data_IF_779929165286
#
_entry.id   IF_779929165286
#
_cell.length_a   1.000
_cell.length_b   1.000
_cell.length_c   1.000
_cell.angle_alpha   90.00
_cell.angle_beta   90.00
_cell.angle_gamma   90.00
#
_symmetry.space_group_name_H-M   'P 1'
#
loop_
_entity.id
_entity.type
_entity.pdbx_description
1 polymer ?
#
# COMPACT_ATOMS: atom_id res chain seq x y z
N UNK A 1 -12.15 6.43 -7.02
CA UNK A 1 -10.20 6.17 -7.58
C UNK A 1 -10.51 4.51 -7.82
N UNK A 2 -10.85 3.79 -6.81
CA UNK A 2 -10.51 2.31 -7.28
C UNK A 2 -12.01 1.95 -7.97
N UNK A 3 -13.21 1.76 -7.63
CA UNK A 3 -14.20 1.84 -8.12
C UNK A 3 -14.44 2.13 -9.98
N UNK A 4 -13.94 3.44 -10.16
CA UNK A 4 -13.64 4.12 -11.54
C UNK A 4 -12.77 2.83 -12.19
N UNK A 5 -11.54 2.78 -11.28
CA UNK A 5 -10.28 1.69 -11.73
C UNK A 5 -10.64 0.67 -12.33
N UNK A 6 -11.39 -0.03 -11.52
CA UNK A 6 -12.23 -1.34 -11.69
C UNK A 6 -13.32 -1.45 -13.06
N UNK A 7 -14.26 -0.17 -12.83
CA UNK A 7 -14.87 -0.23 -13.95
C UNK A 7 -14.10 0.30 -15.59
N UNK A 8 -12.92 0.47 -15.46
CA UNK A 8 -12.67 0.91 -16.76
C UNK A 8 -11.24 -0.20 -17.11
N UNK A 9 -11.53 -0.94 -16.38
CA UNK A 9 -10.34 -2.38 -15.89
C UNK A 9 -9.07 -1.91 -16.22
N UNK A 10 -8.51 -1.50 -15.27
CA UNK A 10 -7.11 -0.47 -14.71
C UNK A 10 -6.44 -1.24 -13.77
N UNK A 11 -5.42 -1.26 -13.48
CA UNK A 11 -4.81 -1.96 -12.37
C UNK A 11 -4.70 -0.77 -11.18
N UNK A 12 -4.43 -0.54 -10.48
CA UNK A 12 -4.49 0.14 -9.27
C UNK A 12 -3.12 0.18 -8.56
N UNK A 13 -2.48 0.87 -8.39
CA UNK A 13 -1.17 1.15 -7.50
C UNK A 13 -1.58 2.03 -6.50
N UNK A 14 -0.92 2.25 -5.15
CA UNK A 14 -1.28 3.09 -3.94
C UNK A 14 0.18 2.75 -2.96
N UNK A 15 0.60 4.08 -3.19
CA UNK A 15 1.78 4.53 -2.14
C UNK A 15 1.27 4.99 -0.87
N UNK A 16 1.41 4.00 -0.04
CA UNK A 16 0.41 3.96 1.47
C UNK A 16 1.75 4.58 2.23
N UNK A 17 1.12 5.78 2.86
CA UNK A 17 1.89 6.45 3.96
C UNK A 17 1.30 7.07 5.22
N UNK A 18 1.84 6.35 6.07
CA UNK A 18 0.66 7.03 7.30
C UNK A 18 1.43 6.61 8.69
N UNK A 19 1.20 7.47 9.58
CA UNK A 19 1.97 7.11 11.15
C UNK A 19 0.57 6.75 11.97
N UNK A 20 -0.43 6.67 11.53
CA UNK A 20 -1.85 6.40 11.67
C UNK A 20 -2.76 7.05 11.51
N UNK A 21 -3.61 6.38 12.09
CA UNK A 21 -5.52 7.62 11.95
C UNK A 21 -5.56 8.27 13.63
N UNK A 22 -5.93 9.59 13.88
CA UNK A 22 -6.16 10.34 14.90
C UNK A 22 -7.65 9.41 15.67
N UNK A 23 -7.05 9.36 16.90
CA UNK A 23 -8.33 8.70 17.49
C UNK A 23 -9.49 9.46 17.90
N UNK A 24 -9.29 10.56 18.05
CA UNK A 24 -10.24 11.46 17.66
C UNK A 24 -11.32 12.00 16.46
N UNK A 25 -10.51 11.02 15.69
CA UNK A 25 -11.51 10.86 14.29
C UNK A 25 -12.65 10.18 14.45
N UNK A 26 -12.83 9.11 15.49
CA UNK A 26 -13.42 8.29 16.23
C UNK A 26 -13.30 7.04 14.93
N UNK A 27 -14.94 6.55 14.85
CA UNK A 27 -15.27 5.59 13.64
C UNK A 27 -15.40 5.89 12.23
N UNK A 28 -14.83 7.47 11.68
CA UNK A 28 -15.56 7.80 10.79
C UNK A 28 -14.18 7.06 10.33
N UNK A 29 -12.83 7.69 10.28
CA UNK A 29 -11.65 7.11 9.68
C UNK A 29 -11.71 5.81 9.58
N UNK A 30 -12.52 4.93 10.54
CA UNK A 30 -12.60 3.30 10.21
C UNK A 30 -13.36 3.12 9.13
N UNK A 31 -14.55 3.68 9.38
CA UNK A 31 -15.52 3.36 8.06
C UNK A 31 -14.89 3.85 6.55
N UNK A 32 -13.91 4.75 6.68
CA UNK A 32 -13.16 5.14 5.31
C UNK A 32 -11.79 3.85 5.32
N UNK A 33 -11.76 3.46 5.94
CA UNK A 33 -10.74 2.02 5.52
C UNK A 33 -11.61 1.67 5.26
N UNK A 34 -12.70 0.80 6.01
CA UNK A 34 -13.73 -0.29 5.19
C UNK A 34 -14.03 -0.30 4.17
N UNK A 35 -14.43 1.21 3.64
CA UNK A 35 -15.10 1.79 2.55
C UNK A 35 -14.18 1.35 1.25
N UNK A 36 -12.75 1.74 1.53
CA UNK A 36 -11.90 1.46 0.54
C UNK A 36 -11.13 -0.41 0.22
N UNK A 37 -10.99 -0.84 1.45
CA UNK A 37 -10.69 -1.92 1.54
C UNK A 37 -11.95 -2.88 0.73
N UNK A 38 -13.04 -2.22 0.55
CA UNK A 38 -14.69 -3.21 0.38
C UNK A 38 -14.78 -2.89 -1.58
N UNK A 39 -14.07 -1.90 -1.79
CA UNK A 39 -13.60 -1.04 -3.59
C UNK A 39 -12.52 -2.10 -3.54
N UNK A 40 -11.70 -2.42 -2.99
CA UNK A 40 -10.53 -3.24 -3.42
C UNK A 40 -10.29 -4.90 -4.21
N UNK A 41 -11.46 -4.99 -2.77
CA UNK A 41 -12.41 -6.50 -2.59
C UNK A 41 -12.85 -6.42 -3.93
N UNK A 42 -14.13 -5.53 -4.77
CA UNK A 42 -14.73 -5.52 -5.65
C UNK A 42 -13.26 -5.85 -6.91
N UNK A 43 -12.18 -4.93 -7.14
CA UNK A 43 -11.05 -4.83 -7.81
C UNK A 43 -10.81 -5.98 -7.80
N UNK A 44 -10.58 -6.64 -6.95
CA UNK A 44 -9.95 -7.92 -6.95
C UNK A 44 -10.57 -9.37 -7.86
N UNK A 45 -11.89 -9.55 -7.49
CA UNK A 45 -13.13 -9.84 -7.68
C UNK A 45 -13.36 -9.87 -9.26
N UNK A 46 -12.75 -8.71 -9.45
CA UNK A 46 -13.21 -8.29 -11.33
C UNK A 46 -11.72 -8.73 -11.79
N UNK A 47 -10.82 -9.52 -11.02
CA UNK A 47 -9.64 -10.21 -11.44
C UNK A 47 -8.76 -9.22 -11.58
N UNK A 48 -8.44 -8.10 -11.63
CA UNK A 48 -7.80 -6.88 -11.64
C UNK A 48 -6.58 -6.46 -10.67
N UNK A 49 -5.80 -5.97 -10.93
CA UNK A 49 -4.51 -6.05 -10.12
C UNK A 49 -4.31 -5.01 -9.12
N UNK A 50 -4.03 -4.92 -8.22
CA UNK A 50 -3.42 -3.75 -6.99
C UNK A 50 -2.16 -4.41 -6.60
N UNK A 51 -1.78 -3.47 -6.69
CA UNK A 51 -0.30 -3.22 -6.17
C UNK A 51 -0.35 -1.95 -5.17
N UNK A 52 0.54 -2.20 -4.16
CA UNK A 52 0.56 -1.61 -2.89
C UNK A 52 1.95 -1.22 -2.50
N UNK A 53 2.57 -0.03 -2.59
CA UNK A 53 3.96 0.02 -2.39
C UNK A 53 4.15 1.27 -0.62
N UNK A 54 4.90 0.38 0.35
CA UNK A 54 4.50 0.64 1.97
C UNK A 54 6.16 1.72 1.51
N UNK A 55 5.41 3.05 2.43
CA UNK A 55 6.41 3.96 2.23
C UNK A 55 7.22 4.43 4.10
N UNK A 56 7.85 4.87 4.48
CA UNK A 56 7.55 5.33 5.56
C UNK A 56 7.30 6.31 6.17
N UNK A 57 6.53 6.56 7.35
CA UNK A 57 6.02 5.17 7.74
C UNK A 57 4.87 4.83 7.08
N UNK A 58 4.54 3.18 7.57
CA UNK A 58 3.18 2.84 7.13
C UNK A 58 2.51 2.23 8.15
N UNK A 59 1.67 2.95 9.25
CA UNK A 59 1.38 2.53 10.51
C UNK A 59 -0.03 2.39 10.55
N UNK A 60 -0.29 1.56 11.89
CA UNK A 60 -1.73 1.78 12.76
C UNK A 60 -2.84 1.15 11.60
N UNK A 61 -3.95 1.85 11.01
CA UNK A 61 -5.41 1.54 10.54
C UNK A 61 -4.80 1.34 8.74
N UNK A 62 -4.20 1.59 8.35
CA UNK A 62 -3.72 1.87 7.44
C UNK A 62 -3.13 0.54 7.02
N UNK A 63 -2.01 -0.28 7.63
CA UNK A 63 -1.74 -1.35 7.33
C UNK A 63 -2.53 -2.35 7.92
N UNK A 64 -3.34 -2.53 8.34
CA UNK A 64 -4.39 -3.47 8.78
C UNK A 64 -5.51 -3.38 8.41
N UNK A 65 -5.43 -2.88 6.78
CA UNK A 65 -6.50 -2.24 6.17
C UNK A 65 -6.24 -2.11 4.64
N UNK A 66 -6.23 -1.64 3.90
CA UNK A 66 -6.41 -1.69 2.98
C UNK A 66 -4.17 -1.59 1.92
N UNK A 67 -3.40 -1.06 3.03
CA UNK A 67 -1.99 -1.33 2.63
C UNK A 67 -1.61 -3.11 2.64
N UNK A 68 -1.75 -3.55 2.87
CA UNK A 68 -1.98 -4.76 3.31
C UNK A 68 -2.56 -6.20 2.54
N UNK A 69 -3.52 -5.21 1.27
CA UNK A 69 -4.28 -6.07 0.69
C UNK A 69 -3.94 -6.51 -0.80
N UNK A 70 -2.42 -5.84 -0.94
CA UNK A 70 -2.13 -5.54 -2.64
C UNK A 70 -1.98 -7.29 -2.91
N UNK A 71 -2.43 -7.38 -4.01
CA UNK A 71 -1.82 -8.68 -4.67
C UNK A 71 0.05 -9.15 -5.37
N UNK A 72 0.55 -7.43 -5.26
CA UNK A 72 1.60 -7.22 -4.63
C UNK A 72 2.10 -6.35 -3.82
N UNK A 73 2.96 -6.44 -2.92
CA UNK A 73 3.43 -5.56 -2.05
C UNK A 73 4.82 -5.08 -1.63
N UNK A 74 5.16 -4.35 -2.38
CA UNK A 74 6.34 -3.49 -2.22
C UNK A 74 6.66 -2.47 -1.23
N UNK A 75 8.09 -2.27 -0.72
CA UNK A 75 8.22 -1.78 0.18
C UNK A 75 9.36 -0.69 -0.40
N UNK A 76 9.14 0.32 0.46
CA UNK A 76 11.00 1.46 0.47
C UNK A 76 11.82 0.87 1.80
N UNK A 77 13.46 0.72 1.01
CA UNK A 77 14.30 0.19 2.25
C UNK A 77 13.71 0.53 3.30
N UNK A 78 14.00 0.07 4.89
CA UNK A 78 13.94 0.38 6.45
C UNK A 78 12.73 0.85 6.37
N UNK A 79 11.52 1.38 5.72
CA UNK A 79 10.46 1.64 5.98
C UNK A 79 9.88 1.19 7.62
N UNK A 80 9.24 1.54 8.40
CA UNK A 80 8.44 1.36 9.63
C UNK A 80 7.10 1.04 8.77
N UNK A 81 6.71 -0.34 9.20
CA UNK A 81 5.56 -1.14 9.02
C UNK A 81 4.92 -1.86 10.18
N UNK A 82 3.74 -1.13 10.18
CA UNK A 82 3.21 -2.01 11.49
C UNK A 82 2.30 -1.41 11.99
N UNK A 83 1.43 -2.33 12.95
CA UNK A 83 -0.02 -1.73 13.46
C UNK A 83 0.11 -1.05 14.69
N UNK A 84 0.84 -0.87 15.65
CA UNK A 84 1.12 -0.68 16.95
C UNK A 84 2.73 -0.11 16.78
N UNK A 85 3.23 1.13 17.07
CA UNK A 85 4.04 2.05 16.85
C UNK A 85 5.36 1.23 17.83
N UNK A 86 6.83 1.19 18.10
CA UNK A 86 7.45 0.14 18.71
C UNK A 86 7.47 0.59 20.25
N UNK A 87 7.27 1.75 20.62
CA UNK A 87 6.95 2.05 21.58
C UNK A 87 6.05 1.99 22.33
N UNK A 88 5.10 1.84 21.71
CA UNK A 88 3.57 1.15 22.49
C UNK A 88 3.72 -0.16 22.62
N UNK A 89 3.96 -0.97 22.01
CA UNK A 89 4.39 -2.32 22.13
C UNK A 89 5.80 -2.81 23.33
N UNK A 90 6.43 -1.95 23.22
CA UNK A 90 7.25 -1.91 24.09
C UNK A 90 7.03 -1.78 25.82
N UNK A 91 6.18 -0.75 25.66
CA UNK A 91 5.39 -0.35 26.85
C UNK A 91 4.83 -1.36 27.39
N UNK A 92 3.65 -2.29 26.42
CA UNK A 92 2.66 -2.86 26.72
C UNK A 92 3.17 -4.44 26.90
N UNK A 93 4.50 -4.96 26.37
CA UNK A 93 5.17 -6.39 26.71
C UNK A 93 5.78 -6.11 27.93
N UNK A 94 6.33 -5.12 28.00
CA UNK A 94 7.66 -4.83 29.57
C UNK A 94 9.09 -5.28 28.74
N UNK A 95 9.51 -5.13 27.29
CA UNK A 95 9.99 -5.59 27.02
C UNK A 95 10.46 -5.15 25.54
N UNK A 96 12.55 -4.93 25.59
CA UNK A 96 12.72 -3.76 23.77
C UNK A 96 12.70 -4.96 23.02
N UNK A 97 11.85 -4.40 22.08
CA UNK A 97 11.78 -5.14 20.83
C UNK A 97 13.58 -5.42 20.21
N UNK A 98 13.45 -6.42 19.05
CA UNK A 98 14.61 -6.64 18.89
C UNK A 98 15.01 -5.78 17.91
N UNK A 99 16.64 -5.42 17.54
CA UNK A 99 16.86 -4.60 16.34
C UNK A 99 16.21 -4.88 14.65
N UNK A 100 15.82 -3.69 14.30
CA UNK A 100 15.14 -4.23 12.89
C UNK A 100 13.33 -4.31 12.96
N UNK A 101 13.19 -4.86 14.04
CA UNK A 101 11.35 -5.03 14.87
C UNK A 101 10.65 -4.09 13.85
N UNK A 102 9.48 -4.45 12.83
CA UNK A 102 8.64 -3.62 12.08
C UNK A 102 9.68 -2.81 10.74
N UNK A 103 10.79 -3.26 10.64
CA UNK A 103 11.46 -2.59 9.04
C UNK A 103 11.04 -3.49 7.97
N UNK A 104 10.67 -2.85 7.32
CA UNK A 104 10.78 -3.63 5.70
C UNK A 104 11.58 -4.78 5.29
N UNK A 105 12.79 -4.80 6.00
CA UNK A 105 13.48 -6.21 6.24
C UNK A 105 13.08 -7.33 6.68
N UNK A 106 12.69 -6.75 8.00
CA UNK A 106 11.92 -7.96 9.00
C UNK A 106 10.64 -8.63 8.29
N UNK A 107 9.84 -7.52 7.80
CA UNK A 107 8.98 -8.40 7.36
C UNK A 107 8.95 -9.23 5.97
N UNK A 108 10.16 -8.63 5.32
CA UNK A 108 10.37 -9.75 3.92
C UNK A 108 10.45 -10.77 4.59
N UNK A 109 11.57 -10.85 5.37
CA UNK A 109 11.98 -12.43 5.89
C UNK A 109 11.06 -13.05 6.33
N UNK A 110 10.12 -12.33 6.88
CA UNK A 110 8.80 -12.57 7.48
C UNK A 110 7.95 -12.82 6.49
N UNK A 111 7.28 -13.21 5.39
CA UNK A 111 6.93 -13.08 4.05
C UNK A 111 5.71 -12.34 3.87
N UNK A 112 5.71 -11.23 4.39
CA UNK A 112 5.04 -10.09 4.32
C UNK A 112 4.98 -9.01 3.31
N UNK A 113 5.98 -9.08 2.55
CA UNK A 113 6.42 -8.30 1.67
C UNK A 113 7.11 -9.09 0.62
N UNK A 114 6.69 -8.81 -1.07
CA UNK A 114 7.67 -9.65 -1.94
C UNK A 114 8.71 -9.25 -2.15
N UNK A 115 8.35 -7.80 -2.39
CA UNK A 115 10.30 -7.04 -2.27
C UNK A 115 10.41 -5.69 -1.17
N UNK A 116 12.04 -5.46 -1.67
CA UNK A 116 12.26 -3.98 -1.38
C UNK A 116 12.64 -3.61 -2.30
N UNK A 117 12.15 -2.34 -2.62
CA UNK A 117 12.91 -2.09 -4.14
C UNK A 117 12.90 0.39 -3.68
N UNK A 118 14.61 0.26 -4.05
CA UNK A 118 15.06 1.86 -3.75
C UNK A 118 13.92 2.61 -4.48
N UNK A 119 13.80 4.06 -4.09
CA UNK A 119 12.73 4.90 -4.68
C UNK A 119 13.14 5.47 -5.86
N UNK A 120 14.68 5.14 -7.01
CA UNK A 120 15.03 5.28 -7.95
C UNK A 120 14.57 4.04 -8.87
N UNK A 121 14.59 3.08 -8.25
CA UNK A 121 14.72 1.98 -9.14
C UNK A 121 12.95 1.67 -9.16
N UNK A 122 12.24 2.27 -9.00
CA UNK A 122 10.93 2.11 -8.59
C UNK A 122 9.82 1.84 -9.42
N UNK A 123 10.05 2.86 -10.19
CA UNK A 123 9.28 3.19 -11.65
C UNK A 123 9.56 1.85 -12.90
N UNK A 124 11.09 1.66 -12.40
CA UNK A 124 11.23 0.17 -13.43
C UNK A 124 10.44 -0.81 -13.01
N UNK A 125 10.72 -0.98 -11.99
CA UNK A 125 10.05 -2.42 -11.45
C UNK A 125 8.28 -2.17 -11.42
N UNK A 126 8.26 -1.30 -10.76
CA UNK A 126 6.59 -1.48 -11.51
C UNK A 126 6.18 -1.49 -12.65
N UNK A 127 6.73 -0.99 -13.63
CA UNK A 127 6.54 -1.06 -15.18
C UNK A 127 6.80 -2.34 -15.28
N UNK A 128 7.64 -3.12 -14.97
CA UNK A 128 7.97 -4.89 -14.93
C UNK A 128 6.87 -5.62 -14.74
N UNK A 129 6.75 -5.01 -13.31
CA UNK A 129 5.44 -5.76 -12.80
C UNK A 129 4.11 -5.81 -13.37
N UNK A 130 3.90 -4.71 -14.26
CA UNK A 130 2.45 -4.19 -15.13
C UNK A 130 2.72 -5.36 -16.82
N UNK A 131 3.84 -4.80 -17.01
CA UNK A 131 4.12 -5.56 -18.22
C UNK A 131 3.61 -7.18 -18.45
N UNK A 132 4.20 -7.91 -16.77
CA UNK A 132 3.98 -9.12 -16.62
C UNK A 132 2.75 -9.67 -16.18
N UNK A 133 1.76 -8.87 -16.24
CA UNK A 133 0.36 -8.93 -15.69
C UNK A 133 -0.23 -8.85 -17.50
N UNK A 134 0.36 -7.47 -17.98
CA UNK A 134 -0.34 -7.74 -19.21
C UNK A 134 -0.36 -8.81 -20.29
N UNK A 135 0.65 -9.67 -20.36
CA UNK A 135 1.06 -11.12 -20.93
C UNK A 135 -0.17 -12.41 -20.81
N UNK A 136 -0.72 -11.83 -20.17
CA UNK A 136 -1.84 -13.23 -19.53
C UNK A 136 -3.36 -12.72 -20.33
N UNK A 137 -3.58 -11.79 -20.91
CA UNK A 137 -4.93 -11.60 -21.54
C UNK A 137 -5.07 -10.30 -22.32
N UNK A 138 -5.24 -10.73 -23.78
CA UNK A 138 -5.37 -9.43 -25.15
C UNK A 138 -5.94 -8.17 -24.62
N UNK A 139 -6.23 -7.41 -23.68
CA UNK A 139 -6.36 -6.13 -23.01
C UNK A 139 -5.21 -5.31 -23.58
N UNK A 140 -5.51 -4.40 -24.85
CA UNK A 140 -4.72 -3.79 -25.37
C UNK A 140 -4.01 -2.74 -24.63
N UNK A 141 -3.48 -2.87 -23.56
CA UNK A 141 -3.23 -1.16 -22.99
C UNK A 141 -2.45 -0.51 -23.85
N UNK A 142 -3.01 0.38 -24.26
CA UNK A 142 -2.52 1.07 -25.72
C UNK A 142 -1.27 2.14 -24.66
N UNK A 143 -0.14 1.89 -24.71
CA UNK A 143 0.90 2.72 -24.24
C UNK A 143 0.37 4.49 -24.46
N UNK A 144 0.04 4.96 -25.45
CA UNK A 144 -0.09 6.30 -26.11
C UNK A 144 -1.27 7.01 -25.41
N UNK A 145 -1.96 6.71 -24.11
CA UNK A 145 -3.04 7.19 -23.18
C UNK A 145 -2.34 7.43 -21.89
N UNK A 146 -1.10 6.71 -21.36
CA UNK A 146 -0.04 7.61 -20.15
C UNK A 146 0.16 8.93 -20.46
N UNK A 147 -0.77 9.56 -20.81
CA UNK A 147 -0.46 11.25 -20.13
C UNK A 147 -1.33 11.11 -18.72
N UNK A 148 -0.40 10.80 -17.99
CA UNK A 148 -0.18 11.55 -16.34
C UNK A 148 -0.84 12.39 -16.42
N UNK A 149 -1.98 13.10 -16.26
CA UNK A 149 -2.17 14.37 -15.38
C UNK A 149 -1.09 14.18 -13.86
N UNK A 150 -0.51 15.22 -13.32
CA UNK A 150 -0.01 15.40 -12.35
C UNK A 150 -1.13 15.21 -11.24
N UNK A 151 -1.42 13.72 -10.78
CA UNK A 151 -2.23 14.09 -9.45
C UNK A 151 -2.30 14.67 -8.19
N UNK A 152 -2.80 15.78 -8.48
CA UNK A 152 -2.93 16.80 -6.87
C UNK A 152 -3.11 16.57 -6.10
N UNK A 153 -2.34 16.14 -5.02
CA UNK A 153 -1.74 15.75 -3.60
C UNK A 153 -2.66 16.62 -2.92
N UNK A 154 -4.10 16.15 -2.88
CA UNK A 154 -4.77 17.10 -1.44
C UNK A 154 -4.38 16.53 -0.43
N UNK A 155 -3.26 17.57 0.20
CA UNK A 155 -3.16 17.17 1.46
C UNK A 155 -3.84 16.96 2.53
N UNK A 156 -4.25 15.49 2.96
CA UNK A 156 -4.96 16.01 4.08
C UNK A 156 -3.95 16.54 5.10
N UNK A 157 -3.86 18.15 5.35
CA UNK A 157 -3.13 18.06 6.35
C UNK A 157 -3.77 18.00 7.53
N UNK A 158 -2.61 16.89 8.62
CA UNK A 158 -3.45 16.66 9.88
C UNK A 158 -2.66 17.65 10.70
N UNK A 159 -3.47 18.97 10.92
CA UNK A 159 -3.08 19.61 11.97
C UNK A 159 -3.32 18.99 13.42
#
# INVERSE_FOLDING_TARGET
MVERATEEKLPVIIFACSGGARMQEGIISLMQMAKTSAALKRHSDAGLLYISVLTDPTTGGVTASFAMLGDVILAEPKALIGFAGPRVIEQTIGQKLPDGFQRAEFLLEHGFLDAIVERPQMKETLSKILALHEVGEGTGFNRKKCDVEPVSYTHLRAH
#
